data_IF_166254928825
#
_entry.id   IF_166254928825
#
_cell.length_a   1.000
_cell.length_b   1.000
_cell.length_c   1.000
_cell.angle_alpha   90.00
_cell.angle_beta   90.00
_cell.angle_gamma   90.00
#
_symmetry.space_group_name_H-M   'P 1'
#
loop_
_entity.id
_entity.type
_entity.pdbx_description
1 polymer ?
#
# COMPACT_ATOMS: atom_id res chain seq x y z
N UNK A 1 0.87 7.35 -64.06
CA UNK A 1 1.98 7.83 -62.91
C UNK A 1 0.02 7.93 -61.78
N UNK A 2 -0.28 6.89 -61.88
CA UNK A 2 -2.04 6.98 -61.11
C UNK A 2 -1.34 5.34 -59.77
N UNK A 3 -0.44 4.94 -60.04
CA UNK A 3 0.40 4.12 -58.79
C UNK A 3 1.20 4.84 -57.64
N UNK A 4 1.35 6.29 -58.18
CA UNK A 4 2.23 6.76 -56.97
C UNK A 4 1.10 7.41 -55.76
N UNK A 5 0.47 7.41 -56.07
CA UNK A 5 -0.18 8.54 -54.90
C UNK A 5 -1.32 7.46 -54.07
N UNK A 6 -1.29 5.85 -53.92
CA UNK A 6 -1.79 5.50 -53.71
C UNK A 6 -0.83 4.64 -52.30
N UNK A 7 0.59 4.62 -52.84
CA UNK A 7 1.49 4.78 -51.53
C UNK A 7 1.70 5.65 -50.50
N UNK A 8 1.50 6.86 -50.85
CA UNK A 8 1.84 8.03 -49.79
C UNK A 8 0.36 7.88 -48.72
N UNK A 9 -0.87 7.84 -49.21
CA UNK A 9 -1.95 7.41 -48.45
C UNK A 9 -1.76 5.88 -47.55
N UNK A 10 -0.63 5.62 -47.66
CA UNK A 10 -0.89 4.11 -46.97
C UNK A 10 0.34 4.28 -45.66
N UNK A 11 1.38 5.20 -45.64
CA UNK A 11 2.28 5.84 -45.21
C UNK A 11 1.89 6.89 -43.53
N UNK A 12 0.93 7.34 -44.10
CA UNK A 12 0.73 8.11 -43.25
C UNK A 12 -0.45 7.98 -42.17
N UNK A 13 -1.50 6.64 -42.52
CA UNK A 13 -2.39 6.03 -41.77
C UNK A 13 -1.63 4.92 -40.60
N UNK A 14 -0.02 4.63 -40.78
CA UNK A 14 0.59 3.91 -39.72
C UNK A 14 1.26 4.74 -38.22
N UNK A 15 1.16 6.16 -38.79
CA UNK A 15 2.07 6.92 -37.58
C UNK A 15 1.30 7.80 -36.54
N UNK A 16 -0.07 7.49 -36.55
CA UNK A 16 -1.07 8.02 -35.63
C UNK A 16 -1.60 7.06 -34.10
N UNK A 17 -1.73 5.97 -34.58
CA UNK A 17 -2.28 4.88 -33.53
C UNK A 17 -1.05 5.06 -32.29
N UNK A 18 0.51 4.69 -33.11
CA UNK A 18 1.25 4.11 -32.47
C UNK A 18 1.71 5.45 -31.55
N UNK A 19 1.39 6.41 -31.85
CA UNK A 19 2.17 7.87 -31.36
C UNK A 19 0.95 8.26 -30.07
N UNK A 20 -0.06 8.00 -29.84
CA UNK A 20 -1.11 8.14 -28.77
C UNK A 20 -0.44 7.29 -27.75
N UNK A 21 -0.12 5.47 -28.16
CA UNK A 21 0.10 4.48 -27.73
C UNK A 21 1.35 4.95 -26.52
N UNK A 22 2.28 5.64 -26.68
CA UNK A 22 3.27 6.22 -26.32
C UNK A 22 3.17 7.46 -25.52
N UNK A 23 2.75 8.80 -26.21
CA UNK A 23 2.74 9.73 -25.11
C UNK A 23 1.68 9.67 -24.27
N UNK A 24 0.59 9.17 -24.50
CA UNK A 24 0.04 8.81 -23.57
C UNK A 24 0.15 8.69 -21.99
N UNK A 25 0.84 7.48 -22.21
CA UNK A 25 1.39 7.56 -20.79
C UNK A 25 2.30 8.12 -20.35
N UNK A 26 3.46 8.77 -21.17
CA UNK A 26 4.74 9.58 -21.10
C UNK A 26 3.98 10.99 -20.19
N UNK A 27 3.21 11.90 -21.10
CA UNK A 27 2.31 12.87 -20.16
C UNK A 27 1.72 12.78 -18.86
N UNK A 28 1.48 11.48 -18.20
CA UNK A 28 0.81 11.02 -16.94
C UNK A 28 2.22 10.80 -16.60
N UNK A 29 3.30 9.80 -16.56
CA UNK A 29 4.21 9.91 -15.72
C UNK A 29 5.09 11.07 -15.58
N UNK A 30 4.97 11.96 -16.31
CA UNK A 30 5.75 13.30 -16.05
C UNK A 30 5.24 14.40 -15.44
N UNK A 31 3.69 14.14 -15.44
CA UNK A 31 2.57 14.74 -14.65
C UNK A 31 2.36 16.28 -15.32
N UNK A 32 2.51 15.80 -16.87
CA UNK A 32 2.71 16.95 -17.49
C UNK A 32 1.43 17.28 -18.70
N UNK A 33 -0.06 17.44 -17.56
CA UNK A 33 -1.20 16.65 -17.86
C UNK A 33 -1.73 18.16 -19.30
N UNK A 34 -1.54 19.28 -18.88
CA UNK A 34 -2.53 20.31 -19.67
C UNK A 34 -1.53 19.80 -20.89
N UNK A 35 0.22 20.08 -21.08
CA UNK A 35 0.49 19.76 -22.46
C UNK A 35 0.11 18.42 -23.31
N UNK A 36 -0.02 16.78 -22.28
CA UNK A 36 -0.40 16.05 -23.24
C UNK A 36 -2.31 15.77 -23.97
N UNK A 37 -3.02 17.19 -22.65
CA UNK A 37 -4.20 17.62 -23.34
C UNK A 37 -3.53 18.21 -24.74
N UNK A 38 -2.83 19.26 -24.74
CA UNK A 38 -2.88 19.74 -25.99
C UNK A 38 -2.55 19.04 -26.94
N UNK A 39 -1.37 18.11 -27.16
CA UNK A 39 -1.02 17.18 -27.95
C UNK A 39 -2.34 16.58 -28.58
N UNK A 40 -2.62 15.40 -27.25
CA UNK A 40 -3.81 15.04 -27.72
C UNK A 40 -5.21 15.10 -28.08
N UNK A 41 -5.46 16.34 -28.19
CA UNK A 41 -6.79 16.87 -28.59
C UNK A 41 -5.98 17.67 -29.83
N UNK A 42 -4.47 18.28 -30.08
CA UNK A 42 -4.71 17.74 -31.75
C UNK A 42 -4.53 16.80 -32.02
N UNK A 43 -4.25 15.52 -32.09
CA UNK A 43 -4.21 14.38 -32.85
C UNK A 43 -5.96 13.62 -33.02
N UNK A 44 -6.62 14.43 -32.10
CA UNK A 44 -8.33 14.26 -32.06
C UNK A 44 -9.13 15.31 -33.14
N UNK A 45 -8.35 16.12 -33.27
CA UNK A 45 -8.72 16.90 -34.08
C UNK A 45 -8.21 16.42 -36.12
N UNK A 46 -7.11 15.70 -36.00
CA UNK A 46 -6.45 15.30 -37.26
C UNK A 46 -7.35 13.97 -37.29
N UNK A 47 -7.53 13.48 -36.55
CA UNK A 47 -8.55 12.17 -35.94
C UNK A 47 -9.28 12.23 -35.67
N UNK A 48 -10.43 12.66 -35.79
CA UNK A 48 -11.77 12.08 -34.72
C UNK A 48 -12.23 10.84 -34.00
N UNK A 49 -11.80 9.98 -34.78
CA UNK A 49 -11.98 8.56 -34.29
C UNK A 49 -11.01 7.96 -33.55
N UNK A 50 -9.82 8.71 -33.23
CA UNK A 50 -8.75 8.02 -32.19
C UNK A 50 -9.27 7.46 -30.83
N UNK A 51 -9.43 6.41 -30.38
CA UNK A 51 -10.04 6.16 -29.18
C UNK A 51 -9.15 6.24 -27.86
N UNK A 52 -7.77 6.21 -28.47
CA UNK A 52 -6.56 6.32 -27.62
C UNK A 52 -6.42 7.53 -26.93
N UNK A 53 -6.38 7.97 -28.45
CA UNK A 53 -5.80 9.89 -27.71
C UNK A 53 -7.11 10.75 -26.74
N UNK A 54 -8.84 10.30 -27.19
CA UNK A 54 -9.87 10.60 -26.48
C UNK A 54 -9.65 9.70 -25.21
N UNK A 55 -9.62 8.99 -25.02
CA UNK A 55 -8.76 7.99 -23.51
C UNK A 55 -7.93 8.90 -22.72
N UNK A 56 -6.82 9.39 -23.22
CA UNK A 56 -5.76 9.86 -22.41
C UNK A 56 -5.97 11.33 -22.49
N UNK A 57 -7.00 12.15 -23.07
CA UNK A 57 -7.64 13.76 -22.74
C UNK A 57 -8.50 12.98 -21.76
N UNK A 58 -9.55 12.53 -21.67
CA UNK A 58 -9.83 12.12 -20.18
C UNK A 58 -9.22 11.45 -19.10
N UNK A 59 -8.24 11.20 -19.38
CA UNK A 59 -7.43 10.48 -18.55
C UNK A 59 -6.82 11.95 -17.65
N UNK A 60 -5.84 12.73 -18.79
CA UNK A 60 -5.14 13.85 -17.96
C UNK A 60 -6.36 15.13 -17.57
N UNK A 61 -7.43 15.31 -17.79
CA UNK A 61 -8.87 15.83 -17.30
C UNK A 61 -9.42 15.08 -15.80
N UNK A 62 -9.23 13.91 -15.89
CA UNK A 62 -9.18 13.47 -14.41
C UNK A 62 -8.23 13.53 -13.30
N UNK A 63 -6.50 13.49 -14.07
CA UNK A 63 -5.56 14.32 -13.11
C UNK A 63 -5.65 15.57 -12.86
N UNK A 64 -5.92 16.09 -13.26
CA UNK A 64 -6.46 17.83 -13.31
C UNK A 64 -7.73 18.01 -12.44
N UNK A 65 -8.51 16.92 -11.78
CA UNK A 65 -9.57 16.95 -10.87
C UNK A 65 -10.97 17.79 -11.59
N UNK A 66 -10.94 17.24 -12.89
CA UNK A 66 -11.82 17.72 -13.94
C UNK A 66 -12.72 16.92 -14.75
N UNK A 67 -13.86 15.72 -13.90
CA UNK A 67 -14.30 14.73 -14.05
C UNK A 67 -14.85 14.91 -15.28
N UNK A 68 -16.31 16.71 -15.28
CA UNK A 68 -17.10 16.81 -15.86
C UNK A 68 -16.30 16.81 -17.44
N UNK A 69 -15.55 17.91 -17.49
CA UNK A 69 -14.12 17.39 -19.03
C UNK A 69 -14.11 16.26 -19.17
N UNK A 70 -13.78 15.56 -18.30
CA UNK A 70 -13.14 14.30 -18.61
C UNK A 70 -14.22 13.17 -19.51
N UNK A 71 -15.13 13.26 -18.77
CA UNK A 71 -16.38 12.46 -18.99
C UNK A 71 -16.93 12.14 -20.59
N UNK A 72 -17.30 13.26 -21.15
CA UNK A 72 -17.45 13.56 -22.81
C UNK A 72 -16.32 12.60 -23.84
N UNK A 73 -15.13 12.62 -23.07
CA UNK A 73 -13.51 11.79 -24.24
C UNK A 73 -13.76 10.52 -23.60
N UNK A 74 -14.08 10.16 -22.06
CA UNK A 74 -13.81 9.15 -21.93
C UNK A 74 -15.04 7.90 -22.61
N UNK A 75 -16.37 8.49 -22.75
CA UNK A 75 -17.38 8.18 -22.95
C UNK A 75 -17.35 8.56 -24.64
N UNK A 76 -16.64 8.75 -25.12
CA UNK A 76 -16.38 9.34 -26.83
C UNK A 76 -15.20 7.42 -27.01
N UNK A 77 -14.54 7.59 -26.43
CA UNK A 77 -13.23 6.16 -26.11
C UNK A 77 -14.08 5.38 -26.23
N UNK A 78 -14.90 4.86 -25.46
CA UNK A 78 -15.86 3.49 -25.10
C UNK A 78 -16.84 3.47 -26.10
N UNK A 79 -17.28 4.43 -27.09
CA UNK A 79 -18.62 4.13 -28.37
C UNK A 79 -17.48 3.99 -29.11
N UNK A 80 -16.02 3.97 -29.45
CA UNK A 80 -15.21 3.95 -30.59
C UNK A 80 -14.35 2.50 -30.43
N UNK A 81 -14.34 2.15 -29.30
CA UNK A 81 -13.72 0.85 -28.59
C UNK A 81 -14.51 0.35 -27.54
N UNK A 82 -15.81 -0.37 -27.36
CA UNK A 82 -16.87 -0.88 -26.64
C UNK A 82 -15.97 -2.02 -26.05
N UNK A 83 -15.30 -2.79 -26.53
CA UNK A 83 -14.72 -3.82 -26.04
C UNK A 83 -13.53 -3.37 -24.63
N UNK A 84 -12.98 -2.17 -24.86
CA UNK A 84 -12.25 -2.10 -24.10
C UNK A 84 -12.59 -1.51 -22.61
N UNK A 85 -11.78 -2.76 -21.93
CA UNK A 85 -12.41 -2.86 -20.76
C UNK A 85 -11.89 -1.31 -19.59
N UNK A 86 -10.21 -1.09 -19.82
CA UNK A 86 -10.35 -0.11 -19.27
C UNK A 86 -11.13 1.26 -19.47
N UNK A 87 -11.24 1.46 -20.66
CA UNK A 87 -11.84 2.97 -20.90
C UNK A 87 -13.82 2.94 -20.46
N UNK A 88 -13.71 1.86 -20.13
CA UNK A 88 -15.30 1.58 -19.26
C UNK A 88 -14.93 2.31 -17.12
N UNK A 89 -13.78 1.44 -17.44
CA UNK A 89 -12.87 1.43 -16.19
C UNK A 89 -12.72 3.03 -15.24
N UNK A 90 -12.43 3.62 -16.31
CA UNK A 90 -11.68 5.41 -16.52
C UNK A 90 -13.25 6.08 -16.54
N UNK A 91 -14.30 5.70 -17.15
CA UNK A 91 -15.80 6.27 -17.32
C UNK A 91 -16.36 6.20 -15.60
N UNK A 92 -15.99 4.79 -15.22
CA UNK A 92 -16.45 5.11 -13.33
C UNK A 92 -15.86 5.69 -12.76
N UNK A 93 -14.34 5.53 -13.14
CA UNK A 93 -13.41 7.25 -12.19
C UNK A 93 -14.19 8.33 -12.46
N UNK A 94 -14.20 8.80 -13.65
CA UNK A 94 -14.85 10.00 -13.99
C UNK A 94 -16.76 9.87 -12.88
N UNK A 95 -17.21 9.32 -13.06
CA UNK A 95 -18.79 8.59 -12.59
C UNK A 95 -18.55 9.19 -10.77
N UNK A 96 -17.26 8.20 -10.49
CA UNK A 96 -16.89 8.00 -8.56
C UNK A 96 -16.55 9.59 -8.55
N UNK A 97 -16.02 10.35 -9.15
CA UNK A 97 -15.31 11.69 -8.77
C UNK A 97 -16.39 12.59 -8.77
N UNK A 98 -17.56 12.97 -9.92
CA UNK A 98 -18.82 13.37 -9.69
C UNK A 98 -19.77 12.80 -8.57
N UNK A 99 -19.48 12.04 -7.79
CA UNK A 99 -20.60 11.34 -6.93
C UNK A 99 -21.40 10.56 -7.42
N UNK A 100 -21.50 10.28 -8.81
CA UNK A 100 -22.85 9.34 -9.35
C UNK A 100 -22.19 7.86 -8.86
N UNK A 101 -22.81 7.75 -8.06
CA UNK A 101 -22.17 6.47 -7.53
C UNK A 101 -22.84 4.97 -8.23
N UNK A 102 -24.01 5.54 -8.42
CA UNK A 102 -24.39 4.22 -9.13
C UNK A 102 -23.92 3.60 -10.72
N UNK A 103 -23.69 4.54 -11.64
CA UNK A 103 -23.09 4.67 -12.32
C UNK A 103 -21.50 4.61 -12.10
N UNK A 104 -21.22 5.05 -11.65
CA UNK A 104 -19.30 4.37 -11.49
C UNK A 104 -20.02 2.77 -11.30
N UNK A 105 -20.50 2.05 -10.24
CA UNK A 105 -20.68 0.31 -10.08
C UNK A 105 -20.99 0.14 -11.00
N UNK A 106 -21.98 0.53 -12.13
CA UNK A 106 -22.19 -0.31 -13.16
C UNK A 106 -20.91 -0.21 -14.25
N UNK A 107 -20.43 0.94 -14.42
CA UNK A 107 -19.43 0.94 -15.24
C UNK A 107 -18.43 -0.08 -14.93
N UNK A 108 -18.01 -0.22 -13.29
CA UNK A 108 -17.02 -1.45 -12.80
C UNK A 108 -16.97 -2.76 -13.05
N UNK A 109 -18.06 -3.18 -13.25
CA UNK A 109 -19.37 -3.96 -13.39
C UNK A 109 -19.27 -4.37 -14.85
N UNK A 110 -19.26 -3.38 -15.42
CA UNK A 110 -19.35 -3.58 -16.86
C UNK A 110 -17.73 -3.95 -17.78
N UNK A 111 -17.02 -3.00 -16.56
CA UNK A 111 -15.06 -3.32 -16.80
C UNK A 111 -15.35 -5.05 -16.47
N UNK A 112 -15.34 -5.54 -15.21
CA UNK A 112 -14.92 -6.76 -15.09
C UNK A 112 -16.01 -8.04 -15.85
N UNK A 113 -17.21 -7.33 -16.73
CA UNK A 113 -17.89 -7.90 -17.67
C UNK A 113 -16.99 -8.61 -18.78
N UNK A 114 -16.19 -7.35 -19.35
CA UNK A 114 -15.20 -7.63 -20.34
C UNK A 114 -13.91 -8.25 -20.09
N UNK A 115 -13.33 -7.70 -19.28
CA UNK A 115 -11.92 -8.32 -18.72
C UNK A 115 -11.94 -8.98 -17.42
N UNK A 116 -12.32 -10.36 -17.25
CA UNK A 116 -12.33 -10.80 -15.64
C UNK A 116 -11.40 -10.83 -14.61
N UNK A 117 -10.53 -10.59 -15.23
CA UNK A 117 -8.68 -10.38 -14.97
C UNK A 117 -9.17 -8.47 -14.83
N UNK A 118 -9.29 -7.57 -14.29
CA UNK A 118 -9.08 -6.35 -14.78
C UNK A 118 -8.94 -6.02 -13.24
N UNK A 119 -7.75 -5.90 -12.75
CA UNK A 119 -7.91 -6.00 -11.56
C UNK A 119 -7.89 -4.46 -10.58
N UNK A 120 -7.78 -3.28 -11.10
CA UNK A 120 -8.45 -2.00 -10.85
C UNK A 120 -10.00 -1.71 -10.47
N UNK A 121 -10.51 -2.61 -11.47
CA UNK A 121 -12.14 -2.81 -11.84
C UNK A 121 -12.64 -3.72 -10.32
N UNK A 122 -12.01 -4.44 -9.89
CA UNK A 122 -12.57 -5.35 -8.86
C UNK A 122 -12.07 -4.26 -7.80
N UNK A 123 -10.43 -4.15 -7.45
CA UNK A 123 -9.91 -3.20 -6.73
C UNK A 123 -11.24 -1.74 -5.73
N UNK A 124 -11.71 -1.62 -7.29
CA UNK A 124 -12.67 -0.06 -6.55
C UNK A 124 -13.78 -0.41 -6.51
N UNK A 125 -14.47 -1.47 -7.26
CA UNK A 125 -15.74 -2.15 -6.64
C UNK A 125 -15.27 -2.60 -5.83
N UNK A 126 -14.68 -3.09 -5.23
CA UNK A 126 -14.62 -3.59 -3.71
C UNK A 126 -14.92 -2.28 -2.44
N UNK A 127 -13.86 -1.22 -3.02
CA UNK A 127 -14.03 -0.25 -2.16
C UNK A 127 -15.23 0.62 -2.32
N UNK A 128 -16.01 0.07 -3.52
CA UNK A 128 -17.55 1.30 -3.40
C UNK A 128 -18.61 -0.12 -2.84
N UNK A 129 -18.28 -1.13 -2.32
CA UNK A 129 -18.86 -2.17 -1.75
C UNK A 129 -18.62 -1.89 0.17
N UNK A 130 -17.31 -1.58 0.28
CA UNK A 130 -16.55 -1.58 1.75
C UNK A 130 -17.23 -0.27 2.23
N UNK A 131 -17.30 1.26 1.38
CA UNK A 131 -18.01 2.59 1.72
C UNK A 131 -19.15 2.43 2.05
N UNK A 132 -20.31 1.29 1.41
CA UNK A 132 -21.41 1.16 1.66
C UNK A 132 -21.32 0.24 3.35
N UNK A 133 -20.84 -0.20 3.52
CA UNK A 133 -20.92 -1.55 4.62
C UNK A 133 -21.01 -3.14 4.07
N UNK A 134 -20.96 -2.98 2.87
CA UNK A 134 -21.08 -4.45 2.39
C UNK A 134 -19.83 -5.37 2.36
N UNK A 135 -19.27 -5.65 3.45
CA UNK A 135 -18.01 -6.25 3.28
C UNK A 135 -17.90 -7.55 3.05
N UNK A 136 -18.91 -8.41 2.95
CA UNK A 136 -18.76 -9.63 2.43
C UNK A 136 -18.65 -9.76 1.13
N UNK A 137 -19.36 -8.57 -0.05
CA UNK A 137 -18.99 -8.61 -1.08
C UNK A 137 -17.49 -7.58 -1.51
N UNK A 138 -17.08 -7.00 -1.08
CA UNK A 138 -15.75 -6.05 -0.37
C UNK A 138 -14.96 -7.50 -0.78
N UNK A 139 -15.15 -8.52 0.24
CA UNK A 139 -14.03 -9.17 0.58
C UNK A 139 -13.96 -10.15 -0.65
N UNK A 140 -14.69 -10.29 -1.42
CA UNK A 140 -15.10 -11.52 -2.63
C UNK A 140 -14.35 -10.54 -3.77
N UNK A 141 -14.49 -9.06 -3.60
CA UNK A 141 -13.43 -8.51 -5.17
C UNK A 141 -11.90 -8.31 -4.53
N UNK A 142 -11.73 -8.25 -2.95
CA UNK A 142 -9.84 -8.33 -2.92
C UNK A 142 -9.34 -10.02 -2.88
N UNK A 143 -10.27 -10.28 -2.95
CA UNK A 143 -9.82 -11.71 -2.51
C UNK A 143 -9.63 -12.08 -4.74
N UNK A 144 -10.41 -11.61 -5.81
CA UNK A 144 -9.85 -11.66 -6.57
C UNK A 144 -8.81 -11.36 -7.26
N UNK A 145 -8.46 -9.90 -6.64
CA UNK A 145 -7.64 -9.03 -6.52
C UNK A 145 -6.13 -9.63 -6.17
N UNK A 146 -6.61 -10.27 -5.08
CA UNK A 146 -5.12 -11.19 -4.43
C UNK A 146 -4.51 -12.38 -5.25
N UNK A 147 -5.65 -12.95 -6.30
CA UNK A 147 -5.26 -14.28 -7.04
C UNK A 147 -4.71 -13.49 -8.11
N UNK A 148 -5.15 -12.32 -8.43
CA UNK A 148 -4.03 -11.99 -9.73
C UNK A 148 -2.71 -11.29 -9.36
N UNK A 149 -2.94 -10.29 -7.99
CA UNK A 149 -1.34 -9.58 -8.01
C UNK A 149 -2.02 -10.40 -6.02
N UNK A 150 -0.92 -11.09 -5.94
CA UNK A 150 -0.85 -11.73 -4.26
C UNK A 150 -0.28 -10.52 -3.02
N UNK A 151 0.82 -9.55 -4.06
CA UNK A 151 0.98 -8.34 -3.13
C UNK A 151 0.73 -7.37 -2.69
N UNK A 152 -1.01 -7.31 -3.81
CA UNK A 152 -1.11 -6.03 -3.63
C UNK A 152 -1.70 -5.24 -2.69
N UNK A 153 -0.72 -4.31 -1.97
CA UNK A 153 -0.85 -3.71 -0.57
C UNK A 153 -2.51 -3.42 -0.29
N UNK A 154 -3.05 -2.49 -1.25
CA UNK A 154 -4.13 -2.24 -1.20
C UNK A 154 -5.32 -3.28 -0.62
N UNK A 155 -5.72 -4.22 -1.58
CA UNK A 155 -6.74 -5.31 -0.99
C UNK A 155 -5.58 -6.39 -0.16
N UNK A 156 -4.61 -6.31 0.19
CA UNK A 156 -3.95 -7.35 1.60
C UNK A 156 -5.02 -5.95 2.79
N UNK A 157 -4.67 -5.08 2.53
CA UNK A 157 -4.93 -3.88 3.79
C UNK A 157 -6.84 -3.65 3.87
N UNK A 158 -7.53 -3.77 3.01
CA UNK A 158 -8.91 -3.94 2.79
C UNK A 158 -9.32 -5.33 2.94
N UNK A 159 -8.56 -6.43 2.74
CA UNK A 159 -9.21 -7.67 2.95
C UNK A 159 -9.33 -7.93 4.68
N UNK A 160 -8.12 -7.16 4.90
CA UNK A 160 -8.34 -7.61 6.72
C UNK A 160 -9.24 -6.31 7.30
N UNK A 161 -9.78 -5.30 6.69
CA UNK A 161 -10.43 -4.49 7.01
C UNK A 161 -12.10 -4.94 6.65
N UNK A 162 -12.35 -5.86 5.54
CA UNK A 162 -13.35 -6.42 5.12
C UNK A 162 -13.83 -7.95 6.13
N UNK A 163 -12.46 -8.11 6.87
CA UNK A 163 -13.03 -9.51 7.38
C UNK A 163 -13.24 -8.89 9.23
N UNK A 164 -13.13 -7.90 9.43
CA UNK A 164 -13.15 -7.52 10.45
C UNK A 164 -14.65 -6.62 10.50
N UNK A 165 -15.41 -6.48 9.53
CA UNK A 165 -16.78 -5.93 9.05
C UNK A 165 -17.73 -7.01 8.96
N UNK A 166 -17.21 -8.50 8.55
CA UNK A 166 -17.85 -9.62 9.08
C UNK A 166 -17.84 -10.42 9.70
N UNK A 167 -16.83 -9.95 10.99
CA UNK A 167 -16.69 -10.04 12.44
C UNK A 167 -16.10 -11.39 12.62
N UNK A 168 -15.42 -11.91 11.25
CA UNK A 168 -13.78 -13.08 10.98
C UNK A 168 -12.64 -12.58 11.65
N UNK A 169 -12.63 -12.60 13.01
CA UNK A 169 -11.49 -12.16 13.64
C UNK A 169 -10.49 -13.05 13.81
N UNK A 170 -10.43 -13.91 13.57
CA UNK A 170 -9.14 -15.38 13.72
C UNK A 170 -8.83 -14.92 12.14
N UNK A 171 -9.53 -14.56 11.03
CA UNK A 171 -9.49 -14.19 9.91
C UNK A 171 -8.15 -13.01 9.73
N UNK A 172 -9.22 -11.81 10.17
CA UNK A 172 -8.57 -10.91 10.42
C UNK A 172 -7.17 -10.35 10.94
N UNK A 173 -7.04 -11.38 11.71
CA UNK A 173 -5.65 -11.16 12.82
C UNK A 173 -4.49 -11.88 11.80
N UNK A 174 -4.87 -12.36 10.71
CA UNK A 174 -3.47 -13.40 9.80
C UNK A 174 -3.44 -12.67 8.55
N UNK A 175 -5.45 -11.84 8.32
CA UNK A 175 -4.84 -10.37 7.03
C UNK A 175 -3.66 -9.49 7.37
N UNK A 176 -4.00 -9.30 8.71
CA UNK A 176 -3.23 -8.06 9.16
C UNK A 176 -1.50 -8.35 9.51
N UNK A 177 -1.26 -9.62 9.45
CA UNK A 177 0.01 -10.23 10.19
C UNK A 177 0.71 -10.38 8.44
N UNK A 178 -0.64 -10.99 7.75
CA UNK A 178 0.49 -11.37 6.24
C UNK A 178 0.51 -9.67 5.06
N UNK A 179 -0.74 -8.16 5.50
CA UNK A 179 0.08 -7.02 5.09
C UNK A 179 1.47 -6.86 5.40
N UNK A 180 1.58 -6.83 7.04
CA UNK A 180 2.53 -6.30 7.87
C UNK A 180 3.79 -7.22 7.29
N UNK A 181 3.64 -8.30 6.74
CA UNK A 181 4.90 -9.30 6.69
C UNK A 181 5.60 -8.46 5.08
N UNK A 182 4.89 -7.92 3.79
CA UNK A 182 5.26 -7.34 2.87
C UNK A 182 5.30 -5.44 3.48
N UNK A 183 4.38 -5.08 4.12
CA UNK A 183 4.71 -3.71 3.95
C UNK A 183 4.26 -3.34 5.37
N UNK A 184 5.58 -3.49 6.01
CA UNK A 184 5.64 -2.99 7.47
C UNK A 184 6.25 -1.33 8.02
N UNK A 185 5.77 -0.64 6.93
CA UNK A 185 6.01 0.74 6.72
C UNK A 185 5.21 1.59 6.50
N UNK A 186 4.99 2.76 6.59
CA UNK A 186 4.00 3.83 6.43
C UNK A 186 2.44 3.86 7.02
N UNK A 187 1.77 4.38 6.64
CA UNK A 187 0.57 5.05 7.63
C UNK A 187 -0.30 3.71 7.72
N UNK A 188 -0.90 2.96 6.51
CA UNK A 188 -1.31 1.51 6.80
C UNK A 188 -0.67 0.76 7.41
N UNK A 189 0.54 0.59 7.68
CA UNK A 189 1.42 -0.34 8.61
C UNK A 189 1.10 -0.17 9.99
N UNK A 190 0.85 1.00 10.42
CA UNK A 190 0.86 1.67 12.09
C UNK A 190 -0.41 1.48 12.14
N UNK A 191 -1.81 1.68 11.35
CA UNK A 191 -3.04 1.38 11.51
C UNK A 191 -2.89 -0.04 11.24
N UNK A 192 -2.44 -1.13 10.78
CA UNK A 192 -2.45 -2.41 10.47
C UNK A 192 -2.09 -3.33 12.40
N UNK A 193 -0.96 -2.20 12.34
CA UNK A 193 -0.51 -2.91 13.60
C UNK A 193 -1.38 -2.37 15.29
N UNK A 194 -1.62 -1.18 15.02
CA UNK A 194 -3.15 -0.90 15.98
C UNK A 194 -4.14 -1.96 15.97
N UNK A 195 -4.47 -2.03 14.77
CA UNK A 195 -5.64 -3.36 14.89
C UNK A 195 -5.15 -4.86 15.27
N UNK A 196 -4.19 -5.27 14.95
CA UNK A 196 -3.52 -6.45 15.78
C UNK A 196 -3.18 -6.41 16.91
N UNK A 197 -3.16 -5.29 17.40
CA UNK A 197 -2.54 -4.61 19.04
C UNK A 197 -3.85 -4.91 19.73
N UNK A 198 -5.03 -4.49 18.68
CA UNK A 198 -6.38 -4.59 19.76
C UNK A 198 -7.01 -5.74 19.65
N UNK A 199 -6.15 -6.79 19.55
CA UNK A 199 -6.51 -8.42 19.32
C UNK A 199 -5.66 -9.07 20.40
N UNK A 200 -4.85 -8.52 20.91
CA UNK A 200 -3.61 -8.64 21.52
C UNK A 200 -2.66 -9.93 21.05
N UNK A 201 -2.34 -9.48 19.84
CA UNK A 201 -1.41 -10.26 19.27
C UNK A 201 -0.26 -8.77 18.72
N UNK A 202 1.04 -9.25 19.66
CA UNK A 202 1.64 -8.12 19.28
C UNK A 202 3.25 -8.74 18.51
N UNK A 203 2.69 -9.60 17.20
CA UNK A 203 3.93 -9.50 16.46
C UNK A 203 4.89 -8.04 16.00
N UNK A 204 3.80 -7.57 15.83
CA UNK A 204 3.69 -6.08 15.25
C UNK A 204 3.74 -5.16 16.20
N UNK A 205 4.75 -3.97 16.67
CA UNK A 205 4.42 -2.62 17.35
C UNK A 205 4.75 -1.23 16.76
N UNK A 206 4.02 -0.67 16.79
CA UNK A 206 4.62 0.93 17.04
C UNK A 206 5.32 1.53 17.77
N UNK A 207 6.72 1.82 17.42
CA UNK A 207 7.54 2.91 18.29
C UNK A 207 7.39 4.13 17.84
N UNK A 208 7.81 5.24 18.90
CA UNK A 208 8.02 6.10 18.41
C UNK A 208 9.92 6.16 18.59
N UNK A 209 10.17 6.37 17.47
CA UNK A 209 11.50 6.56 17.70
C UNK A 209 12.48 7.60 17.06
N UNK A 210 12.51 8.69 17.79
CA UNK A 210 12.88 10.08 17.66
C UNK A 210 12.03 10.83 17.84
N UNK A 211 11.65 11.63 16.07
CA UNK A 211 10.78 11.99 15.94
C UNK A 211 9.63 11.12 14.96
N UNK A 212 10.12 10.13 14.94
CA UNK A 212 9.36 9.26 13.46
C UNK A 212 8.62 7.92 14.50
N UNK A 213 6.95 7.35 14.12
CA UNK A 213 6.31 6.58 14.40
C UNK A 213 7.19 5.19 13.32
N UNK A 214 7.43 4.44 13.90
CA UNK A 214 8.09 3.07 12.83
C UNK A 214 7.05 1.99 13.57
N UNK A 215 6.43 0.81 12.41
CA UNK A 215 6.10 0.12 12.94
C UNK A 215 7.49 -0.87 13.04
N UNK A 216 7.90 -2.06 13.96
CA UNK A 216 8.95 -2.74 14.14
C UNK A 216 8.37 -4.13 14.15
N UNK A 217 8.37 -5.24 13.84
CA UNK A 217 8.46 -7.26 14.08
C UNK A 217 8.90 -6.54 15.49
N UNK A 218 8.16 -7.29 16.90
CA UNK A 218 8.57 -7.68 17.65
C UNK A 218 9.34 -8.69 17.67
N UNK A 219 10.86 -8.44 18.84
CA UNK A 219 11.94 -9.88 19.15
C UNK A 219 11.47 -11.09 19.56
N UNK A 220 11.68 -11.80 18.47
CA UNK A 220 11.52 -13.57 19.64
C UNK A 220 12.69 -13.69 19.62
N UNK A 221 12.75 -14.67 20.77
CA UNK A 221 14.01 -15.75 21.00
C UNK A 221 14.05 -16.82 21.18
N UNK A 222 14.83 -17.82 21.17
CA UNK A 222 14.55 -19.38 21.11
C UNK A 222 14.31 -19.50 22.66
N UNK A 223 13.47 -20.59 22.99
CA UNK A 223 12.67 -20.75 24.31
C UNK A 223 13.89 -20.54 24.89
N UNK A 224 13.80 -20.10 26.09
CA UNK A 224 14.55 -19.91 27.17
C UNK A 224 15.97 -19.18 27.33
N UNK A 225 16.25 -18.66 25.52
CA UNK A 225 17.36 -18.67 25.52
C UNK A 225 17.63 -17.02 25.39
N UNK A 226 18.73 -16.42 25.42
CA UNK A 226 19.03 -14.72 24.61
C UNK A 226 19.62 -14.85 23.00
N UNK A 227 19.08 -15.90 22.39
CA UNK A 227 19.43 -15.53 21.00
C UNK A 227 17.71 -15.07 20.04
N UNK A 228 18.22 -14.21 19.82
CA UNK A 228 17.12 -14.12 18.54
C UNK A 228 16.67 -14.83 17.47
N UNK A 229 15.62 -14.54 17.06
CA UNK A 229 15.41 -15.14 15.89
C UNK A 229 15.85 -14.35 14.82
N UNK A 230 15.61 -15.58 13.55
CA UNK A 230 16.20 -14.41 12.15
C UNK A 230 15.16 -13.15 11.96
N UNK A 231 14.06 -13.24 12.09
CA UNK A 231 12.96 -12.60 11.91
C UNK A 231 12.89 -10.52 12.28
N UNK A 232 13.03 -11.27 14.04
CA UNK A 232 13.52 -10.04 14.88
C UNK A 232 14.78 -9.28 14.62
N UNK A 233 15.37 -10.05 13.95
CA UNK A 233 17.16 -8.82 13.20
C UNK A 233 16.54 -7.29 12.55
N UNK A 234 15.60 -7.85 11.35
CA UNK A 234 15.62 -6.98 10.39
C UNK A 234 14.91 -5.51 11.21
N UNK A 235 14.03 -5.97 12.07
CA UNK A 235 13.76 -4.70 13.28
C UNK A 235 15.00 -3.91 13.56
N UNK A 236 16.11 -4.51 14.05
CA UNK A 236 17.31 -3.91 14.93
C UNK A 236 18.25 -3.40 13.81
N UNK A 237 17.99 -3.82 12.63
CA UNK A 237 19.16 -3.13 11.01
C UNK A 237 18.26 -1.85 10.69
N UNK A 238 16.88 -1.59 10.80
CA UNK A 238 16.29 -0.70 10.91
C UNK A 238 16.48 0.56 11.66
N UNK A 239 16.61 0.00 13.30
CA UNK A 239 17.07 1.26 14.75
C UNK A 239 18.54 1.28 14.07
N UNK A 240 19.48 1.00 14.12
CA UNK A 240 20.18 0.76 14.06
C UNK A 240 21.28 1.96 12.75
N UNK A 241 19.75 1.58 11.72
CA UNK A 241 20.31 3.00 10.32
C UNK A 241 19.83 4.11 11.03
N UNK A 242 18.40 3.83 12.06
CA UNK A 242 18.09 5.40 12.59
C UNK A 242 18.87 5.93 13.07
N UNK A 243 19.61 5.20 13.75
CA UNK A 243 21.17 5.65 15.00
C UNK A 243 22.25 6.23 14.26
N UNK A 244 22.20 5.73 12.79
CA UNK A 244 23.61 5.84 12.14
C UNK A 244 23.29 8.00 11.58
N UNK A 245 21.85 7.78 11.23
CA UNK A 245 21.31 8.84 10.09
C UNK A 245 20.99 10.18 11.51
N UNK A 246 20.76 9.61 12.74
CA UNK A 246 20.80 10.69 14.39
C UNK A 246 21.28 10.50 15.33
N UNK A 247 22.76 10.82 15.00
CA UNK A 247 23.75 10.68 16.08
C UNK A 247 23.06 10.97 17.60
N UNK A 248 22.20 12.08 17.62
CA UNK A 248 22.09 12.34 18.86
C UNK A 248 20.68 11.36 19.30
N UNK A 249 20.09 10.46 18.67
CA UNK A 249 19.33 9.17 18.98
C UNK A 249 20.09 8.21 19.95
N UNK A 250 19.40 8.49 21.25
CA UNK A 250 19.63 7.38 22.14
C UNK A 250 18.29 6.19 22.06
N UNK A 251 18.73 5.03 22.06
CA UNK A 251 17.57 4.18 22.25
C UNK A 251 17.70 2.99 23.41
N UNK A 252 16.93 3.01 24.45
CA UNK A 252 16.84 2.39 25.59
C UNK A 252 16.02 1.24 25.16
N UNK A 253 17.14 0.06 25.33
CA UNK A 253 16.54 -1.56 25.42
C UNK A 253 15.96 -1.66 26.40
N UNK A 254 14.51 -1.93 25.85
CA UNK A 254 13.68 -2.64 27.56
C UNK A 254 13.35 -4.09 27.26
N UNK A 255 14.05 -4.84 28.15
CA UNK A 255 13.61 -6.10 28.12
C UNK A 255 12.94 -6.73 29.26
N UNK A 256 11.84 -7.42 29.01
CA UNK A 256 10.75 -8.03 30.06
C UNK A 256 10.66 -9.67 29.84
N UNK A 257 10.81 -10.63 31.05
CA UNK A 257 10.99 -11.58 31.15
C UNK A 257 10.39 -12.19 32.28
N UNK A 258 8.97 -12.47 32.51
CA UNK A 258 7.95 -12.77 33.69
C UNK A 258 9.13 -14.63 34.61
N UNK A 259 9.52 -13.71 35.87
CA UNK A 259 10.10 -14.61 36.65
C UNK A 259 11.40 -15.34 36.45
N UNK A 260 11.80 -14.16 35.40
CA UNK A 260 13.38 -14.18 35.05
C UNK A 260 13.88 -13.57 34.66
N UNK A 261 14.66 -12.56 35.82
CA UNK A 261 15.35 -10.97 35.18
C UNK A 261 16.57 -11.28 35.08
N UNK A 262 17.07 -12.34 35.61
CA UNK A 262 18.73 -12.33 34.78
C UNK A 262 18.62 -13.24 32.92
N UNK A 263 17.42 -13.61 32.83
CA UNK A 263 17.17 -13.77 31.06
C UNK A 263 16.72 -12.32 30.88
N UNK A 264 15.83 -11.93 31.05
CA UNK A 264 15.43 -10.16 30.51
C UNK A 264 16.93 -9.64 30.51
N UNK A 265 17.98 -9.64 31.19
CA UNK A 265 18.86 -8.79 31.86
C UNK A 265 19.83 -9.52 30.33
N UNK A 266 20.07 -10.78 30.01
CA UNK A 266 20.85 -11.14 28.70
C UNK A 266 20.19 -11.47 27.46
N UNK A 267 18.89 -10.78 27.43
CA UNK A 267 18.53 -10.63 25.99
C UNK A 267 18.63 -9.38 25.50
N UNK A 268 18.58 -8.11 26.35
CA UNK A 268 18.96 -6.85 26.55
C UNK A 268 20.55 -6.89 26.33
N UNK A 269 21.21 -7.79 26.81
CA UNK A 269 22.61 -7.29 26.45
C UNK A 269 22.49 -7.76 24.99
N UNK A 270 22.07 -9.01 24.87
CA UNK A 270 22.13 -10.19 23.59
C UNK A 270 21.40 -8.93 22.47
N UNK A 271 20.74 -8.22 22.55
CA UNK A 271 19.98 -6.96 21.39
C UNK A 271 20.96 -5.88 21.22
N UNK A 272 21.44 -5.72 22.37
CA UNK A 272 22.47 -4.03 22.38
C UNK A 272 24.19 -4.81 21.64
N UNK A 273 24.25 -6.03 22.25
CA UNK A 273 25.73 -6.36 21.40
C UNK A 273 25.43 -6.77 19.78
N UNK A 274 23.99 -7.28 19.16
CA UNK A 274 23.63 -7.08 17.69
C UNK A 274 23.82 -5.97 17.09
N UNK A 275 23.13 -5.01 17.85
CA UNK A 275 23.22 -3.65 17.45
C UNK A 275 24.43 -2.68 17.29
N UNK A 276 25.44 -2.98 17.80
CA UNK A 276 26.40 -2.77 18.27
C UNK A 276 27.77 -3.00 16.84
N UNK A 277 27.60 -4.66 16.54
CA UNK A 277 28.26 -5.64 15.86
C UNK A 277 27.64 -4.70 14.34
N UNK A 278 28.45 -4.73 13.15
CA UNK A 278 28.48 -4.01 12.21
C UNK A 278 28.50 -2.44 11.95
N UNK A 279 28.40 -1.67 13.10
CA UNK A 279 27.66 -0.55 13.09
C UNK A 279 28.49 0.34 13.69
N UNK A 280 29.87 0.72 13.45
CA UNK A 280 30.81 1.82 14.08
C UNK A 280 30.03 3.17 14.80
N UNK A 281 29.16 3.79 14.13
CA UNK A 281 28.77 4.74 14.58
C UNK A 281 27.30 4.77 15.86
N UNK A 282 27.41 3.41 16.07
CA UNK A 282 26.80 3.07 17.41
C UNK A 282 27.57 2.37 18.32
N UNK A 283 27.18 3.33 20.09
CA UNK A 283 28.20 2.87 20.84
C UNK A 283 27.60 2.86 22.09
N UNK A 284 27.85 2.25 22.79
CA UNK A 284 27.36 1.41 24.29
C UNK A 284 26.82 2.50 25.01
N UNK A 285 26.99 3.92 24.64
CA UNK A 285 26.36 5.38 25.95
C UNK A 285 25.13 5.32 24.91
N UNK A 286 25.07 5.26 24.09
CA UNK A 286 23.59 5.66 22.92
C UNK A 286 22.44 4.28 23.01
N UNK A 287 22.65 3.30 24.04
CA UNK A 287 21.84 1.67 24.50
C UNK A 287 22.26 1.62 25.50
N UNK A 288 21.27 2.25 26.27
CA UNK A 288 20.79 2.18 27.68
C UNK A 288 20.29 0.69 27.82
N UNK A 289 20.55 0.28 28.55
CA UNK A 289 19.69 -1.37 29.30
C UNK A 289 18.70 -0.91 30.27
N UNK A 290 17.69 -1.81 29.87
CA UNK A 290 16.61 -1.97 31.31
C UNK A 290 16.15 -3.46 31.43
N UNK A 291 15.97 -3.97 32.21
CA UNK A 291 15.46 -5.13 32.25
C UNK A 291 14.52 -5.57 33.26
N UNK A 292 13.86 -6.35 32.92
CA UNK A 292 12.23 -6.68 34.39
C UNK A 292 11.89 -7.85 34.37
N UNK A 293 12.16 -9.01 35.23
CA UNK A 293 11.74 -10.07 35.89
C UNK A 293 10.15 -10.47 36.19
N UNK A 294 9.11 -9.31 35.44
CA UNK A 294 8.20 -8.85 35.30
C UNK A 294 7.72 -9.36 33.70
N UNK A 295 5.89 -9.30 34.03
CA UNK A 295 5.45 -9.15 32.60
C UNK A 295 5.22 -7.49 32.14
N UNK A 296 5.61 -7.23 30.96
CA UNK A 296 5.12 -6.34 30.28
C UNK A 296 3.76 -5.45 30.36
N UNK A 297 3.54 -4.37 30.64
CA UNK A 297 2.23 -4.21 30.68
C UNK A 297 1.65 -3.32 29.37
N UNK A 298 0.99 -3.77 28.84
CA UNK A 298 0.37 -2.53 27.88
C UNK A 298 -0.77 -2.70 27.50
N UNK A 299 -1.29 -0.98 27.09
CA UNK A 299 -2.38 -0.31 26.91
C UNK A 299 -2.83 -0.24 25.91
N UNK A 300 -3.56 -0.97 25.19
CA UNK A 300 -4.14 -0.90 24.10
C UNK A 300 -5.55 -0.19 24.04
N UNK A 301 -5.81 1.03 23.66
CA UNK A 301 -7.06 1.54 23.89
C UNK A 301 -7.60 1.39 25.48
N UNK A 302 -8.86 0.73 25.32
CA UNK A 302 -9.40 0.39 26.93
C UNK A 302 -9.04 -1.35 27.36
N UNK A 303 -8.35 -1.62 26.66
CA UNK A 303 -7.46 -3.11 27.21
C UNK A 303 -6.15 -3.33 27.51
N UNK A 304 -6.21 -3.67 28.60
CA UNK A 304 -4.51 -4.15 29.21
C UNK A 304 -4.24 -5.42 28.82
N UNK A 305 -2.85 -5.70 28.30
CA UNK A 305 -2.39 -6.47 28.58
C UNK A 305 -1.25 -6.91 28.87
N UNK A 306 -0.77 -8.28 29.41
CA UNK A 306 0.57 -8.88 29.89
C UNK A 306 1.22 -9.69 28.87
N UNK A 307 1.93 -9.16 28.39
CA UNK A 307 3.07 -9.75 27.78
C UNK A 307 4.31 -10.23 28.81
N UNK A 308 4.33 -11.61 29.03
CA UNK A 308 5.21 -12.54 29.63
C UNK A 308 6.79 -12.11 29.27
N UNK A 309 6.65 -12.31 28.05
CA UNK A 309 8.46 -12.33 27.50
C UNK A 309 8.13 -10.55 26.49
N UNK A 310 9.22 -9.75 26.10
CA UNK A 310 8.83 -8.99 25.22
C UNK A 310 10.23 -7.99 25.70
N UNK A 311 11.05 -7.53 24.09
CA UNK A 311 11.31 -6.62 23.92
C UNK A 311 11.01 -5.48 23.17
N UNK A 312 11.26 -3.90 24.12
CA UNK A 312 10.58 -2.62 23.74
C UNK A 312 11.93 -1.66 23.84
N UNK A 313 11.37 -0.44 22.83
CA UNK A 313 12.18 0.66 22.74
C UNK A 313 11.68 1.65 23.12
N UNK A 314 12.62 2.54 23.91
CA UNK A 314 12.39 4.20 24.41
C UNK A 314 13.33 4.73 23.74
N UNK A 315 12.97 5.65 23.49
CA UNK A 315 13.86 6.90 22.54
C UNK A 315 13.73 7.84 23.58
N UNK A 316 15.54 8.57 23.86
CA UNK A 316 15.09 10.12 24.29
C UNK A 316 15.90 10.75 23.31
N UNK A 317 15.24 12.08 22.69
CA UNK A 317 16.05 12.65 22.19
C UNK A 317 16.96 13.78 23.28
N UNK A 318 17.91 13.96 23.10
CA UNK A 318 18.71 14.87 23.64
C UNK A 318 19.05 16.02 23.07
#
# INVERSE_FOLDING_TARGET
MKKFIAVLLLASVLSAAGCATVMGPYYLEQEEYEEGIKVMSGQLRENPDDAPSAYYVGRYYLALNKPEQALPYLQKAVRLDPASADYVFWTGVAYWAMMDFDRERAAYEKAIGLDPNHISAHLYLGHGYADRGQWAQALRQYEVVLKLDPYNPEALYNRARALRGIDRTSDEIAAWKRFLEYYPDGSMAMTATEQLNLHGDFTYRNHIIGKRNVTLRSLAFKPGTSVPDADGRASLDVLSAMMRVNRELTVNIVAYVKGNAPLAKARANAVRDYMLNGNPDVNRSRLPLSWFGTAENVQVGDKAFALDQSVNFITEVR
#
